data_IF_973689679360
#
_entry.id   IF_973689679360
#
_cell.length_a   1.000
_cell.length_b   1.000
_cell.length_c   1.000
_cell.angle_alpha   90.00
_cell.angle_beta   90.00
_cell.angle_gamma   90.00
#
_symmetry.space_group_name_H-M   'P 1'
#
loop_
_entity.id
_entity.type
_entity.pdbx_description
1 polymer ?
#
# COMPACT_ATOMS: atom_id res chain seq x y z
N UNK A 1 -86.49 -25.11 22.88
CA UNK A 1 -85.83 -26.90 21.95
C UNK A 1 -85.01 -26.06 20.91
N UNK A 2 -84.02 -26.82 20.59
CA UNK A 2 -82.57 -26.39 20.19
C UNK A 2 -81.75 -24.97 20.45
N UNK A 3 -80.61 -25.42 21.00
CA UNK A 3 -78.83 -24.74 21.74
C UNK A 3 -79.10 -23.21 20.67
N UNK A 4 -78.58 -22.58 21.87
CA UNK A 4 -77.01 -21.21 21.27
C UNK A 4 -76.20 -22.11 20.73
N UNK A 5 -75.36 -21.86 19.91
CA UNK A 5 -74.19 -21.59 19.35
C UNK A 5 -73.69 -21.48 18.08
N UNK A 6 -73.50 -20.31 17.83
CA UNK A 6 -72.91 -19.38 16.43
C UNK A 6 -72.16 -18.81 16.63
N UNK A 7 -70.76 -19.02 16.93
CA UNK A 7 -69.77 -17.98 17.31
C UNK A 7 -68.36 -19.39 17.56
N UNK A 8 -67.06 -18.91 16.96
CA UNK A 8 -66.20 -19.43 16.31
C UNK A 8 -65.83 -20.51 15.42
N UNK A 9 -65.81 -20.17 14.20
CA UNK A 9 -64.76 -20.75 13.66
C UNK A 9 -63.44 -20.30 13.47
N UNK A 10 -62.75 -19.77 14.55
CA UNK A 10 -61.51 -19.78 14.62
C UNK A 10 -60.84 -21.26 14.82
N UNK A 11 -59.87 -21.84 13.64
CA UNK A 11 -59.13 -22.48 14.45
C UNK A 11 -57.85 -21.62 14.48
N UNK A 12 -57.72 -21.82 16.29
CA UNK A 12 -57.03 -20.57 16.73
C UNK A 12 -55.41 -21.69 16.33
N UNK A 13 -54.27 -20.75 15.87
CA UNK A 13 -53.11 -20.70 15.83
C UNK A 13 -52.28 -21.51 16.97
N UNK A 14 -53.18 -22.16 18.05
CA UNK A 14 -52.71 -23.40 18.79
C UNK A 14 -52.54 -24.54 18.50
N UNK A 15 -52.83 -24.79 17.24
CA UNK A 15 -52.84 -26.62 17.02
C UNK A 15 -51.96 -26.97 16.10
N UNK A 16 -51.06 -26.06 15.02
CA UNK A 16 -49.75 -25.72 14.59
C UNK A 16 -49.04 -26.16 15.67
N UNK A 17 -48.78 -26.04 16.85
CA UNK A 17 -47.50 -25.74 17.75
C UNK A 17 -47.22 -27.33 18.39
N UNK A 18 -47.72 -28.09 17.90
CA UNK A 18 -47.45 -29.76 18.54
C UNK A 18 -46.90 -30.58 17.64
N UNK A 19 -46.71 -30.64 16.48
CA UNK A 19 -46.45 -31.43 15.01
C UNK A 19 -45.45 -31.66 14.92
N UNK A 20 -44.45 -32.37 14.42
CA UNK A 20 -43.72 -32.29 13.96
C UNK A 20 -43.17 -32.19 12.23
N UNK A 21 -44.62 -31.60 11.83
CA UNK A 21 -44.98 -31.50 10.69
C UNK A 21 -44.59 -30.57 10.05
N UNK A 22 -43.67 -30.34 8.69
CA UNK A 22 -43.47 -29.34 8.69
C UNK A 22 -44.39 -28.88 7.47
N UNK A 23 -44.84 -27.55 7.11
CA UNK A 23 -45.83 -27.21 6.31
C UNK A 23 -45.33 -26.42 5.17
N UNK A 24 -45.96 -26.33 4.38
CA UNK A 24 -45.53 -25.16 2.63
C UNK A 24 -46.40 -23.75 3.33
N UNK A 25 -45.35 -22.66 3.31
CA UNK A 25 -45.66 -21.71 3.18
C UNK A 25 -45.13 -21.40 1.92
N UNK A 26 -46.31 -20.33 1.40
CA UNK A 26 -46.14 -19.61 0.16
C UNK A 26 -46.58 -18.42 1.16
N UNK A 27 -45.43 -17.60 0.24
CA UNK A 27 -44.58 -16.33 0.69
C UNK A 27 -45.12 -15.31 -0.63
N UNK A 28 -45.82 -14.32 -0.36
CA UNK A 28 -46.39 -13.33 -1.64
C UNK A 28 -45.57 -11.89 -1.37
N UNK A 29 -44.58 -11.91 -2.00
CA UNK A 29 -44.03 -10.66 -1.93
C UNK A 29 -44.23 -9.26 -2.86
N UNK A 30 -44.57 -8.04 -1.92
CA UNK A 30 -45.45 -7.41 -3.16
C UNK A 30 -44.77 -6.15 -3.43
N UNK A 31 -44.98 -5.64 -4.53
CA UNK A 31 -43.71 -4.63 -5.17
C UNK A 31 -44.59 -3.74 -5.91
N UNK A 32 -44.86 -2.86 -5.20
CA UNK A 32 -45.43 -1.80 -6.47
C UNK A 32 -46.23 -2.28 -7.12
N UNK A 33 -47.58 -2.98 -6.54
CA UNK A 33 -48.65 -3.58 -7.19
C UNK A 33 -48.37 -4.95 -8.19
N UNK A 34 -46.56 -5.54 -8.24
CA UNK A 34 -46.49 -6.54 -8.97
C UNK A 34 -46.70 -7.33 -7.68
N UNK A 35 -47.38 -8.59 -8.19
CA UNK A 35 -46.97 -9.62 -6.32
C UNK A 35 -45.87 -10.94 -7.67
N UNK A 36 -44.92 -11.13 -6.93
CA UNK A 36 -43.56 -12.26 -6.57
C UNK A 36 -44.24 -13.07 -5.75
N UNK A 37 -44.69 -14.81 -6.94
CA UNK A 37 -44.63 -15.33 -5.90
C UNK A 37 -43.51 -16.27 -5.38
N UNK A 38 -43.47 -16.88 -4.10
CA UNK A 38 -42.22 -17.32 -3.53
C UNK A 38 -42.91 -18.75 -2.70
N UNK A 39 -42.60 -19.71 -3.24
CA UNK A 39 -42.59 -21.16 -2.01
C UNK A 39 -41.34 -21.56 -1.72
N UNK A 40 -41.95 -21.55 0.35
CA UNK A 40 -41.31 -22.37 0.92
C UNK A 40 -41.49 -23.12 1.63
N UNK A 41 -40.96 -23.86 2.50
CA UNK A 41 -41.39 -24.81 3.63
C UNK A 41 -40.55 -24.00 4.76
N UNK A 42 -41.07 -23.75 5.45
CA UNK A 42 -40.98 -23.23 7.01
C UNK A 42 -41.47 -24.43 8.42
N UNK A 43 -40.30 -24.32 9.61
CA UNK A 43 -40.68 -25.21 10.35
C UNK A 43 -42.23 -25.35 11.49
N UNK A 44 -42.26 -23.93 11.24
CA UNK A 44 -44.04 -23.54 12.34
C UNK A 44 -44.25 -22.07 11.85
N UNK A 45 -45.24 -21.76 11.28
CA UNK A 45 -45.81 -20.33 11.21
C UNK A 45 -46.24 -19.85 12.50
N UNK A 46 -45.67 -18.80 13.09
CA UNK A 46 -45.93 -18.56 14.65
C UNK A 46 -46.25 -17.18 14.59
N UNK A 47 -46.80 -16.61 15.78
CA UNK A 47 -47.12 -15.05 15.98
C UNK A 47 -46.05 -13.92 15.88
N UNK A 48 -44.81 -14.54 16.55
CA UNK A 48 -43.56 -14.30 16.58
C UNK A 48 -42.55 -13.98 15.27
N UNK A 49 -42.92 -14.39 14.71
CA UNK A 49 -41.99 -14.89 13.12
C UNK A 49 -42.30 -13.66 12.71
N UNK A 50 -40.53 -12.96 12.15
CA UNK A 50 -40.41 -11.87 11.29
C UNK A 50 -40.09 -12.44 10.05
N UNK A 51 -40.14 -10.58 9.24
CA UNK A 51 -39.76 -10.87 7.84
C UNK A 51 -38.34 -11.72 7.73
N UNK A 52 -37.13 -11.38 8.75
CA UNK A 52 -35.78 -12.12 8.55
C UNK A 52 -35.96 -13.91 8.80
N UNK A 53 -36.87 -14.28 9.74
CA UNK A 53 -37.09 -15.71 9.80
C UNK A 53 -37.64 -16.18 8.04
N UNK A 54 -38.63 -15.22 7.39
CA UNK A 54 -39.30 -15.97 6.55
C UNK A 54 -37.84 -15.76 5.12
N UNK A 55 -37.18 -15.28 5.78
CA UNK A 55 -36.11 -14.59 4.58
C UNK A 55 -34.68 -15.21 4.79
N UNK A 56 -34.85 -15.80 5.87
CA UNK A 56 -33.83 -17.25 6.23
C UNK A 56 -34.27 -18.50 6.45
N UNK A 57 -35.33 -19.06 6.34
CA UNK A 57 -36.75 -20.39 6.37
C UNK A 57 -36.96 -20.45 4.89
N UNK A 58 -36.80 -19.21 3.72
CA UNK A 58 -37.18 -20.21 2.12
C UNK A 58 -36.20 -21.30 1.91
N UNK A 59 -35.02 -21.42 2.58
CA UNK A 59 -33.83 -22.61 2.39
C UNK A 59 -33.61 -23.37 3.07
N UNK A 60 -34.60 -24.42 3.72
CA UNK A 60 -33.94 -25.83 4.77
C UNK A 60 -33.89 -26.19 4.04
N UNK A 61 -33.43 -26.65 2.45
CA UNK A 61 -32.84 -27.47 1.81
C UNK A 61 -31.29 -27.25 1.11
N UNK A 62 -30.62 -26.20 2.07
CA UNK A 62 -29.11 -26.25 1.79
C UNK A 62 -28.32 -25.51 3.21
N UNK A 63 -27.31 -26.72 3.15
CA UNK A 63 -26.63 -26.53 4.62
C UNK A 63 -26.04 -25.46 5.02
N UNK A 64 -26.44 -24.35 5.75
CA UNK A 64 -25.79 -23.79 6.85
C UNK A 64 -25.30 -22.47 6.79
N UNK A 65 -26.27 -21.58 7.35
CA UNK A 65 -25.83 -20.08 7.51
C UNK A 65 -25.63 -19.24 6.56
N UNK A 66 -26.37 -18.67 5.46
CA UNK A 66 -26.54 -17.54 4.54
C UNK A 66 -27.35 -16.69 4.78
N UNK A 67 -27.56 -15.71 4.07
CA UNK A 67 -28.54 -14.60 4.02
C UNK A 67 -29.59 -16.00 2.74
N UNK A 68 -30.71 -16.19 2.66
CA UNK A 68 -31.95 -16.97 2.35
C UNK A 68 -31.49 -16.82 0.49
N UNK A 69 -31.47 -17.55 -0.13
CA UNK A 69 -30.95 -17.37 -1.62
C UNK A 69 -32.13 -16.33 -2.45
N UNK A 70 -33.32 -16.76 -1.90
CA UNK A 70 -34.10 -15.65 -2.46
C UNK A 70 -33.86 -13.95 -2.23
N UNK A 71 -33.55 -13.81 -1.00
CA UNK A 71 -32.97 -12.37 -0.48
C UNK A 71 -31.52 -11.65 -1.22
N UNK A 72 -30.58 -12.72 -2.06
CA UNK A 72 -30.03 -13.03 -2.42
C UNK A 72 -30.12 -12.40 -4.04
N UNK A 73 -31.08 -13.34 -4.39
CA UNK A 73 -32.31 -13.20 -5.43
C UNK A 73 -32.92 -11.48 -6.01
N UNK A 74 -33.14 -11.32 -4.91
CA UNK A 74 -34.07 -10.16 -4.68
C UNK A 74 -33.20 -8.74 -4.60
N UNK A 75 -32.20 -9.28 -3.86
CA UNK A 75 -31.12 -7.99 -3.84
C UNK A 75 -30.66 -7.91 -5.49
N UNK A 76 -30.12 -9.12 -5.92
CA UNK A 76 -29.05 -8.90 -7.30
C UNK A 76 -30.63 -8.29 -8.10
N UNK A 77 -31.84 -8.53 -8.39
CA UNK A 77 -32.58 -7.91 -9.47
C UNK A 77 -32.72 -6.52 -9.06
N UNK A 78 -33.34 -6.13 -8.04
CA UNK A 78 -33.28 -4.56 -7.76
C UNK A 78 -31.76 -3.99 -8.02
N UNK A 79 -30.34 -4.62 -7.78
CA UNK A 79 -29.57 -3.77 -8.05
C UNK A 79 -29.49 -3.81 -9.28
N UNK A 80 -29.77 -4.68 -10.31
CA UNK A 80 -30.06 -4.52 -12.01
C UNK A 80 -30.81 -4.00 -12.43
N UNK A 81 -31.68 -3.66 -11.84
CA UNK A 81 -33.10 -2.31 -12.53
C UNK A 81 -32.49 -1.13 -12.11
N UNK A 82 -32.23 -0.97 -11.61
CA UNK A 82 -31.17 -0.07 -11.03
C UNK A 82 -29.70 0.67 -11.85
N UNK A 83 -28.96 -0.46 -12.40
CA UNK A 83 -27.94 -0.44 -12.88
C UNK A 83 -26.91 -0.30 -12.19
N UNK A 84 -27.21 -0.44 -11.15
CA UNK A 84 -25.85 -0.47 -10.05
C UNK A 84 -24.86 -1.67 -10.39
N UNK A 85 -25.63 -2.95 -10.02
CA UNK A 85 -25.05 -4.08 -11.30
C UNK A 85 -25.34 -4.90 -12.60
N UNK A 86 -24.53 -5.12 -12.91
CA UNK A 86 -24.62 -6.18 -14.33
C UNK A 86 -25.71 -7.33 -13.90
N UNK A 87 -26.29 -7.40 -14.71
CA UNK A 87 -26.85 -8.97 -14.94
C UNK A 87 -25.73 -10.24 -15.20
N UNK A 88 -24.67 -10.31 -15.34
CA UNK A 88 -23.88 -10.90 -15.40
C UNK A 88 -23.22 -11.10 -14.27
N UNK A 89 -22.66 -10.14 -13.23
CA UNK A 89 -22.18 -9.40 -11.98
C UNK A 89 -23.41 -10.20 -10.71
N UNK A 90 -24.31 -10.45 -11.07
CA UNK A 90 -25.99 -10.54 -10.16
C UNK A 90 -25.62 -11.75 -10.10
N UNK A 91 -25.74 -12.82 -11.43
CA UNK A 91 -25.78 -14.35 -11.43
C UNK A 91 -24.49 -14.83 -10.86
N UNK A 92 -23.11 -14.28 -11.04
CA UNK A 92 -22.07 -14.38 -10.34
C UNK A 92 -22.36 -14.17 -9.04
N UNK A 93 -22.69 -13.72 -8.62
CA UNK A 93 -22.96 -13.32 -7.10
C UNK A 93 -23.40 -14.47 -6.46
N UNK A 94 -24.83 -14.74 -6.99
CA UNK A 94 -25.67 -15.40 -6.61
C UNK A 94 -24.84 -16.83 -6.30
N UNK A 95 -23.90 -17.65 -7.96
CA UNK A 95 -23.39 -18.76 -7.94
C UNK A 95 -22.90 -18.95 -6.64
N UNK A 96 -21.98 -17.80 -6.46
CA UNK A 96 -20.70 -17.64 -5.37
C UNK A 96 -21.13 -18.25 -3.99
N UNK A 97 -22.51 -18.22 -3.58
CA UNK A 97 -23.28 -18.96 -2.56
C UNK A 97 -23.65 -20.12 -2.93
N UNK A 98 -24.15 -20.38 -3.64
CA UNK A 98 -24.78 -21.70 -3.77
C UNK A 98 -23.50 -22.66 -4.26
N UNK A 99 -22.08 -21.78 -5.28
CA UNK A 99 -21.04 -23.46 -5.12
C UNK A 99 -21.32 -23.86 -6.66
N UNK A 100 -22.03 -22.78 -7.14
CA UNK A 100 -22.52 -23.12 -9.09
C UNK A 100 -21.64 -23.06 -10.05
N UNK A 101 -21.57 -24.00 -10.91
CA UNK A 101 -21.09 -23.79 -12.42
C UNK A 101 -21.44 -22.74 -12.97
N UNK A 102 -20.85 -22.50 -14.46
CA UNK A 102 -21.14 -21.76 -15.59
C UNK A 102 -22.56 -22.22 -16.07
N UNK A 103 -22.87 -23.60 -16.09
CA UNK A 103 -24.20 -23.69 -16.71
C UNK A 103 -25.34 -22.76 -15.63
N UNK A 104 -25.32 -23.18 -14.99
CA UNK A 104 -26.02 -22.60 -13.46
C UNK A 104 -25.96 -21.20 -13.14
N UNK A 105 -25.11 -20.63 -13.50
CA UNK A 105 -24.88 -19.37 -14.01
C UNK A 105 -25.56 -19.01 -14.80
N UNK A 106 -25.53 -19.51 -16.22
CA UNK A 106 -26.26 -18.80 -17.30
C UNK A 106 -28.06 -19.02 -17.25
N UNK A 107 -28.11 -19.67 -16.82
CA UNK A 107 -29.68 -20.12 -16.32
C UNK A 107 -30.32 -19.00 -15.03
N UNK A 108 -29.42 -19.07 -14.01
CA UNK A 108 -30.08 -17.41 -13.14
C UNK A 108 -29.76 -16.27 -14.39
N UNK A 109 -28.45 -16.43 -14.77
CA UNK A 109 -28.56 -15.19 -15.70
C UNK A 109 -29.68 -14.75 -16.21
N UNK A 110 -30.33 -15.62 -17.17
CA UNK A 110 -31.55 -15.33 -18.07
C UNK A 110 -32.93 -15.02 -16.86
N UNK A 111 -32.66 -15.92 -16.01
CA UNK A 111 -34.03 -15.45 -14.68
C UNK A 111 -33.60 -14.01 -14.72
N UNK A 112 -33.08 -13.76 -13.85
CA UNK A 112 -32.47 -12.33 -13.21
C UNK A 112 -32.81 -11.33 -14.22
N UNK A 113 -32.60 -11.80 -15.84
CA UNK A 113 -32.89 -10.61 -16.72
C UNK A 113 -34.38 -10.58 -16.62
N UNK A 114 -35.04 -12.21 -16.90
CA UNK A 114 -36.95 -11.54 -17.11
C UNK A 114 -37.36 -11.26 -15.83
N UNK A 115 -37.06 -11.08 -14.58
CA UNK A 115 -37.69 -10.62 -13.71
C UNK A 115 -37.03 -9.27 -13.27
N UNK A 116 -36.25 -9.01 -13.11
CA UNK A 116 -35.11 -7.42 -13.20
C UNK A 116 -36.48 -6.54 -13.41
N UNK A 117 -36.72 -6.32 -14.49
CA UNK A 117 -37.97 -5.40 -15.06
C UNK A 117 -38.88 -5.01 -14.63
N UNK A 118 -39.76 -5.83 -13.49
CA UNK A 118 -40.52 -5.62 -12.50
C UNK A 118 -40.42 -4.54 -11.44
N UNK A 119 -39.09 -4.54 -11.26
CA UNK A 119 -38.44 -3.35 -10.29
C UNK A 119 -37.96 -2.27 -10.84
N UNK A 120 -38.28 -2.12 -12.15
CA UNK A 120 -37.55 -0.73 -12.55
C UNK A 120 -38.76 0.67 -12.69
N UNK A 121 -38.14 1.69 -12.14
CA UNK A 121 -38.58 2.87 -11.68
C UNK A 121 -38.48 2.30 -9.90
N UNK A 122 -38.27 1.65 -9.52
CA UNK A 122 -37.87 1.72 -8.00
C UNK A 122 -37.04 1.12 -7.12
N UNK A 123 -36.48 1.59 -6.07
CA UNK A 123 -35.52 1.75 -5.80
C UNK A 123 -35.76 1.36 -4.03
N UNK A 124 -35.34 0.26 -3.24
CA UNK A 124 -34.89 -0.27 -2.01
C UNK A 124 -34.96 0.77 -1.05
N UNK A 125 -35.52 1.27 -0.07
CA UNK A 125 -35.46 1.99 1.18
C UNK A 125 -34.93 0.94 2.44
N UNK A 126 -33.10 0.90 2.30
CA UNK A 126 -32.70 -0.27 2.89
C UNK A 126 -32.98 0.48 4.33
N UNK A 127 -32.66 1.58 4.86
CA UNK A 127 -33.13 1.42 6.62
C UNK A 127 -34.54 0.76 6.46
N UNK A 128 -35.70 1.03 5.56
CA UNK A 128 -37.24 0.45 5.63
C UNK A 128 -36.92 -1.01 5.49
N UNK A 129 -36.40 -1.36 4.99
CA UNK A 129 -36.56 -3.08 4.89
C UNK A 129 -35.70 -3.58 5.38
N UNK A 130 -34.99 -2.83 6.37
CA UNK A 130 -34.00 -3.82 7.70
C UNK A 130 -35.00 -3.59 8.92
N UNK A 131 -35.32 -2.51 8.57
CA UNK A 131 -36.86 -2.34 9.74
C UNK A 131 -38.05 -3.30 9.61
N UNK A 132 -38.36 -3.66 8.57
CA UNK A 132 -39.61 -4.43 8.03
C UNK A 132 -38.76 -6.10 8.64
N UNK A 133 -38.09 -5.81 7.94
CA UNK A 133 -37.07 -7.59 8.33
C UNK A 133 -37.52 -7.87 9.56
N UNK A 134 -36.91 -7.28 10.71
CA UNK A 134 -36.86 -7.07 12.10
C UNK A 134 -38.69 -7.06 12.62
N UNK A 135 -39.49 -6.52 11.85
CA UNK A 135 -40.94 -6.61 12.34
C UNK A 135 -41.69 -7.87 12.55
N UNK A 136 -42.70 -8.46 13.90
CA UNK A 136 -43.56 -9.18 13.31
C UNK A 136 -44.11 -8.68 12.25
N UNK A 137 -44.74 -10.33 11.33
CA UNK A 137 -44.99 -10.16 10.41
C UNK A 137 -47.00 -9.91 10.94
N UNK A 138 -47.53 -9.16 10.69
CA UNK A 138 -48.76 -8.88 10.92
C UNK A 138 -49.81 -9.70 10.29
N UNK A 139 -49.53 -10.02 9.03
CA UNK A 139 -50.72 -10.65 8.28
C UNK A 139 -50.37 -11.92 7.69
N UNK A 140 -50.83 -13.10 8.12
CA UNK A 140 -50.56 -14.34 7.79
C UNK A 140 -52.33 -14.98 8.30
N UNK A 141 -52.52 -15.74 6.66
CA UNK A 141 -53.53 -16.74 6.88
C UNK A 141 -53.50 -18.08 6.54
N UNK A 142 -54.00 -19.27 6.94
CA UNK A 142 -54.07 -19.93 6.42
C UNK A 142 -55.32 -21.03 5.37
N UNK A 143 -54.37 -21.14 4.56
CA UNK A 143 -55.18 -21.88 3.51
C UNK A 143 -55.46 -23.08 3.64
N UNK A 144 -56.62 -24.11 3.76
CA UNK A 144 -56.71 -25.48 4.01
C UNK A 144 -57.10 -26.21 3.03
N UNK A 145 -57.21 -25.55 1.64
CA UNK A 145 -57.53 -26.01 -0.16
C UNK A 145 -56.12 -26.52 -0.28
N UNK A 146 -55.34 -25.63 0.25
CA UNK A 146 -53.48 -26.23 -0.23
C UNK A 146 -52.83 -26.54 1.01
N UNK A 147 -53.28 -26.87 2.21
CA UNK A 147 -52.71 -26.98 3.18
C UNK A 147 -51.02 -25.97 3.47
N UNK A 148 -51.61 -24.42 3.18
CA UNK A 148 -50.56 -23.88 3.29
C UNK A 148 -50.58 -22.32 3.57
N UNK A 149 -49.97 -21.42 4.43
CA UNK A 149 -49.84 -20.91 4.99
C UNK A 149 -49.15 -19.62 4.09
N UNK A 150 -50.34 -18.45 3.92
CA UNK A 150 -50.03 -17.06 3.37
C UNK A 150 -49.00 -16.54 4.13
N UNK A 151 -48.13 -15.79 4.17
CA UNK A 151 -47.68 -14.41 3.96
C UNK A 151 -47.72 -13.63 3.30
N UNK A 152 -48.15 -12.31 3.29
CA UNK A 152 -48.18 -10.90 2.08
C UNK A 152 -46.93 -10.19 2.90
N UNK A 153 -45.70 -9.94 2.10
CA UNK A 153 -44.79 -9.16 2.12
C UNK A 153 -44.70 -7.87 1.61
N UNK A 154 -44.82 -6.74 2.06
CA UNK A 154 -44.47 -5.46 1.13
C UNK A 154 -43.34 -4.76 1.24
N UNK A 155 -43.04 -4.98 0.11
CA UNK A 155 -41.20 -4.42 -0.05
C UNK A 155 -41.23 -2.82 0.27
N UNK A 156 -40.58 -2.17 1.79
CA UNK A 156 -40.35 -0.91 1.45
C UNK A 156 -39.24 -0.30 -0.16
N UNK A 157 -40.37 -0.08 -0.75
CA UNK A 157 -40.03 0.70 -2.38
C UNK A 157 -40.06 1.87 -1.98
N UNK A 158 -39.25 3.04 -3.00
CA UNK A 158 -39.51 4.41 -3.43
C UNK A 158 -39.43 4.65 -4.47
N UNK A 159 -40.14 5.43 -5.10
CA UNK A 159 -39.93 5.75 -7.05
C UNK A 159 -38.63 6.23 -6.69
N UNK A 160 -37.78 6.01 -7.96
CA UNK A 160 -36.94 6.05 -8.52
C UNK A 160 -37.04 7.92 -9.11
N UNK A 161 -36.11 9.12 -8.27
CA UNK A 161 -36.53 10.34 -8.75
C UNK A 161 -34.86 11.26 -8.83
N UNK A 162 -34.07 9.96 -9.30
CA UNK A 162 -32.85 10.38 -9.66
C UNK A 162 -31.94 9.74 -10.46
N UNK A 163 -31.44 10.52 -11.78
CA UNK A 163 -30.25 9.48 -12.78
C UNK A 163 -29.13 10.33 -12.54
N UNK A 164 -27.84 9.04 -11.93
CA UNK A 164 -26.72 10.07 -12.03
C UNK A 164 -25.57 8.71 -12.79
N UNK A 165 -25.10 10.01 -13.73
CA UNK A 165 -23.94 9.83 -14.78
C UNK A 165 -22.63 9.43 -13.61
N UNK A 166 -22.00 8.54 -13.62
CA UNK A 166 -20.46 8.18 -13.01
C UNK A 166 -19.82 8.17 -14.24
N UNK A 167 -18.76 8.48 -14.02
CA UNK A 167 -17.24 8.97 -14.90
C UNK A 167 -16.35 8.19 -13.73
N UNK A 168 -15.39 7.36 -14.58
CA UNK A 168 -14.14 6.28 -13.96
C UNK A 168 -13.07 7.12 -15.03
N UNK A 169 -11.73 7.35 -14.12
CA UNK A 169 -11.18 7.87 -14.55
C UNK A 169 -9.53 7.90 -13.82
N UNK A 170 -8.35 7.45 -14.70
CA UNK A 170 -7.41 7.72 -13.60
C UNK A 170 -7.10 9.31 -13.91
N UNK A 171 -5.97 9.40 -12.12
CA UNK A 171 -5.52 10.74 -11.61
C UNK A 171 -4.42 11.27 -12.93
N UNK A 172 -3.65 10.16 -13.19
CA UNK A 172 -2.11 10.36 -14.19
C UNK A 172 -2.73 10.59 -15.41
N UNK A 173 -4.19 10.41 -16.17
CA UNK A 173 -4.77 10.15 -17.69
C UNK A 173 -4.24 8.50 -18.06
N UNK A 174 -3.57 7.90 -17.41
CA UNK A 174 -3.32 6.78 -17.88
C UNK A 174 -4.98 6.01 -18.31
N UNK A 175 -4.85 5.07 -19.24
CA UNK A 175 -6.48 4.51 -19.86
C UNK A 175 -6.66 3.58 -18.98
N UNK A 176 -7.98 3.16 -18.13
CA UNK A 176 -8.78 2.07 -17.56
C UNK A 176 -8.22 0.91 -18.36
N UNK A 177 -8.16 -0.73 -17.78
CA UNK A 177 -7.85 -1.66 -17.85
C UNK A 177 -9.04 -2.10 -17.96
N UNK A 178 -8.95 -2.43 -19.41
CA UNK A 178 -10.50 -2.83 -19.96
C UNK A 178 -11.16 -4.01 -19.19
N UNK A 179 -10.32 -5.24 -19.20
CA UNK A 179 -10.54 -6.52 -18.52
C UNK A 179 -10.94 -6.39 -17.01
N UNK A 180 -10.56 -5.24 -16.47
CA UNK A 180 -11.20 -4.99 -14.96
C UNK A 180 -12.84 -4.54 -15.41
N UNK A 181 -13.03 -4.27 -16.23
CA UNK A 181 -14.51 -3.60 -16.49
C UNK A 181 -15.74 -4.04 -17.61
N UNK A 182 -15.14 -5.31 -17.57
CA UNK A 182 -15.58 -6.80 -18.34
C UNK A 182 -16.32 -7.15 -17.85
N UNK A 183 -17.92 -7.12 -17.76
CA UNK A 183 -19.25 -7.84 -17.86
C UNK A 183 -20.08 -6.93 -16.67
N UNK A 184 -19.26 -5.45 -16.59
CA UNK A 184 -20.15 -4.47 -15.39
C UNK A 184 -20.78 -3.61 -16.11
N UNK A 185 -21.39 -3.79 -17.25
CA UNK A 185 -22.09 -2.78 -17.37
C UNK A 185 -21.19 -0.93 -18.01
N UNK A 186 -20.30 -0.67 -17.79
CA UNK A 186 -19.61 0.49 -17.64
C UNK A 186 -19.12 0.01 -19.06
N UNK A 187 -18.96 1.37 -19.59
CA UNK A 187 -18.84 1.56 -21.03
C UNK A 187 -17.54 2.54 -21.24
N UNK A 188 -16.66 1.39 -21.94
CA UNK A 188 -15.06 2.04 -21.76
C UNK A 188 -15.10 2.75 -23.21
N UNK A 189 -14.65 4.53 -22.97
CA UNK A 189 -14.14 5.36 -24.42
C UNK A 189 -12.80 5.73 -23.93
N UNK A 190 -12.41 5.75 -24.92
CA UNK A 190 -10.88 6.34 -25.08
C UNK A 190 -10.09 6.39 -23.33
N UNK A 191 -10.14 5.06 -22.94
CA UNK A 191 -9.88 4.94 -21.54
C UNK A 191 -10.62 5.72 -20.22
N UNK A 192 -11.59 6.04 -20.73
CA UNK A 192 -12.64 6.64 -19.81
C UNK A 192 -13.64 5.77 -19.24
N UNK A 193 -14.13 5.38 -17.99
CA UNK A 193 -15.34 4.46 -18.23
C UNK A 193 -16.61 5.42 -17.82
N UNK A 194 -18.25 5.20 -18.15
CA UNK A 194 -19.06 5.70 -18.00
C UNK A 194 -20.08 4.74 -17.71
N UNK A 195 -20.53 4.67 -17.15
CA UNK A 195 -21.81 4.21 -16.23
C UNK A 195 -23.41 5.18 -15.51
N UNK A 196 -24.85 4.81 -15.96
CA UNK A 196 -25.74 5.73 -15.86
C UNK A 196 -26.57 4.97 -14.67
N UNK A 197 -26.76 5.47 -13.76
CA UNK A 197 -27.23 4.38 -12.34
C UNK A 197 -29.18 5.23 -11.81
N UNK A 198 -29.40 5.02 -11.58
CA UNK A 198 -30.80 4.89 -10.86
C UNK A 198 -31.08 4.87 -9.23
N UNK A 199 -31.72 5.90 -8.53
CA UNK A 199 -31.73 5.96 -6.92
C UNK A 199 -32.59 6.83 -6.69
N UNK A 200 -33.33 6.95 -5.62
CA UNK A 200 -34.29 8.07 -4.68
C UNK A 200 -32.77 8.87 -4.30
N UNK A 201 -33.60 10.38 -4.34
CA UNK A 201 -32.81 11.51 -3.59
C UNK A 201 -32.70 11.25 -1.41
N UNK A 202 -31.57 11.26 -1.32
CA UNK A 202 -30.95 10.72 0.01
C UNK A 202 -30.89 9.35 0.14
N UNK A 203 -30.88 8.62 -1.42
CA UNK A 203 -30.29 7.12 -0.44
C UNK A 203 -28.59 7.40 -1.16
N UNK A 204 -27.94 6.20 -0.08
CA UNK A 204 -26.74 6.18 -0.32
C UNK A 204 -26.45 4.72 -0.55
N UNK A 205 -25.76 4.44 -1.23
CA UNK A 205 -25.34 2.87 -1.99
C UNK A 205 -23.44 2.87 -1.69
N UNK A 206 -23.11 1.69 -0.75
CA UNK A 206 -21.95 1.49 -0.18
C UNK A 206 -22.04 -0.06 -0.47
N UNK A 207 -20.77 0.54 -2.02
CA UNK A 207 -20.53 -0.44 -2.99
C UNK A 207 -19.25 -1.54 -2.36
N UNK A 208 -19.77 -2.21 -1.28
CA UNK A 208 -18.89 -3.07 -0.53
C UNK A 208 -18.32 -4.17 -1.31
N UNK A 209 -19.05 -4.14 -2.47
CA UNK A 209 -18.45 -5.75 -3.32
C UNK A 209 -17.66 -5.63 -4.72
N UNK A 210 -17.91 -4.23 -4.69
CA UNK A 210 -16.51 -3.60 -5.89
C UNK A 210 -17.67 -4.10 -7.58
N UNK A 211 -18.84 -3.91 -6.88
CA UNK A 211 -19.71 -3.86 -8.48
C UNK A 211 -20.04 -2.86 -8.78
N UNK A 212 -20.21 -1.83 -8.48
CA UNK A 212 -20.57 -0.09 -9.20
C UNK A 212 -18.74 0.39 -9.34
N UNK A 213 -18.29 0.34 -8.37
CA UNK A 213 -17.20 0.97 -8.12
C UNK A 213 -15.75 -0.27 -8.27
N UNK A 214 -15.52 -0.55 -9.51
CA UNK A 214 -14.26 -2.03 -9.45
C UNK A 214 -13.43 -1.93 -9.22
N UNK A 215 -12.39 -2.81 -8.86
CA UNK A 215 -11.14 -2.47 -7.70
C UNK A 215 -10.07 -2.88 -9.28
N UNK A 216 -9.41 -1.34 -9.40
CA UNK A 216 -8.44 -1.39 -10.44
C UNK A 216 -6.81 -1.84 -10.07
N UNK A 217 -6.01 -2.96 -10.08
CA UNK A 217 -4.82 -3.17 -9.94
C UNK A 217 -3.42 -2.33 -9.70
N UNK A 218 -3.14 -1.83 -8.55
CA UNK A 218 -2.34 -0.71 -8.31
C UNK A 218 -3.05 0.69 -8.14
N UNK A 219 -4.24 1.02 -8.35
CA UNK A 219 -4.78 2.30 -7.97
C UNK A 219 -5.97 1.97 -7.18
N UNK A 220 -6.03 3.03 -6.23
CA UNK A 220 -7.35 3.08 -4.59
C UNK A 220 -7.93 4.14 -5.54
N UNK A 221 -9.72 3.94 -6.11
CA UNK A 221 -10.57 4.50 -5.79
C UNK A 221 -10.84 5.65 -5.09
N UNK A 222 -11.50 7.03 -5.50
CA UNK A 222 -11.71 8.08 -4.79
C UNK A 222 -12.75 8.24 -3.84
N UNK A 223 -13.69 6.91 -4.28
CA UNK A 223 -14.98 6.72 -2.99
C UNK A 223 -15.56 5.70 -2.80
N UNK A 224 -16.04 4.55 -1.80
CA UNK A 224 -16.63 3.56 -2.24
C UNK A 224 -18.07 3.27 -1.58
N UNK A 225 -18.43 4.73 -1.86
CA UNK A 225 -19.77 5.02 -2.01
C UNK A 225 -20.52 6.30 -3.18
N UNK A 226 -21.73 5.67 -3.31
CA UNK A 226 -22.36 7.04 -3.74
C UNK A 226 -23.58 7.74 -3.40
N UNK A 227 -23.56 8.57 -3.44
CA UNK A 227 -25.29 9.31 -2.83
C UNK A 227 -26.23 9.86 -3.64
N UNK A 228 -26.99 9.70 -3.49
CA UNK A 228 -28.18 9.99 -4.67
C UNK A 228 -28.97 11.60 -4.21
N UNK A 229 -29.17 12.47 -5.34
CA UNK A 229 -29.14 13.91 -4.87
C UNK A 229 -29.92 14.29 -5.96
N UNK A 230 -30.82 14.63 -6.74
CA UNK A 230 -32.04 15.09 -7.60
C UNK A 230 -30.96 16.32 -7.51
N UNK A 231 -31.08 17.33 -6.47
CA UNK A 231 -31.12 18.91 -5.86
C UNK A 231 -32.54 19.56 -6.80
N UNK A 232 -33.53 18.97 -6.13
CA UNK A 232 -34.94 19.74 -6.26
C UNK A 232 -35.29 19.27 -7.97
N UNK A 233 -34.33 18.57 -9.07
CA UNK A 233 -34.56 18.88 -10.17
C UNK A 233 -34.16 17.23 -10.97
N UNK A 234 -35.32 16.46 -10.64
CA UNK A 234 -35.27 14.79 -10.87
C UNK A 234 -35.12 14.75 -12.82
N UNK A 235 -35.18 15.80 -13.36
CA UNK A 235 -34.73 15.72 -14.75
C UNK A 235 -33.81 15.85 -15.30
N UNK A 236 -33.10 16.13 -14.41
CA UNK A 236 -31.72 16.42 -14.63
C UNK A 236 -30.70 15.10 -14.06
N UNK A 237 -29.68 15.19 -15.04
CA UNK A 237 -28.65 14.27 -14.32
C UNK A 237 -27.51 14.86 -12.91
N UNK A 238 -27.46 13.59 -12.18
CA UNK A 238 -26.56 14.42 -11.21
C UNK A 238 -25.00 13.73 -11.68
N UNK A 239 -23.93 14.54 -11.82
CA UNK A 239 -22.94 13.63 -12.16
C UNK A 239 -22.13 13.52 -11.23
N UNK A 240 -20.97 12.47 -11.26
CA UNK A 240 -20.37 12.02 -10.25
C UNK A 240 -18.72 11.62 -11.02
N UNK A 241 -17.68 11.65 -10.19
CA UNK A 241 -16.68 11.26 -11.20
C UNK A 241 -15.46 10.24 -9.94
N UNK A 242 -15.54 9.18 -10.38
CA UNK A 242 -14.45 8.26 -9.50
C UNK A 242 -12.91 8.36 -9.89
N UNK A 243 -11.97 8.63 -9.13
CA UNK A 243 -10.72 8.95 -9.48
C UNK A 243 -10.03 7.70 -8.99
N UNK A 244 -9.29 6.86 -9.57
CA UNK A 244 -8.28 5.97 -9.36
C UNK A 244 -6.63 6.52 -9.32
N UNK A 245 -6.56 6.42 -8.11
CA UNK A 245 -5.21 6.87 -7.75
C UNK A 245 -3.85 5.96 -7.51
N UNK A 246 -3.16 5.81 -8.12
CA UNK A 246 -1.48 5.21 -7.78
C UNK A 246 -1.28 5.59 -6.15
N UNK A 247 -1.08 4.79 -5.68
CA UNK A 247 -0.30 5.23 -4.52
C UNK A 247 1.30 5.79 -4.75
N UNK A 248 1.77 6.54 -4.66
CA UNK A 248 3.07 7.05 -4.33
C UNK A 248 3.80 6.35 -4.21
N UNK A 249 5.10 6.03 -4.79
CA UNK A 249 5.87 4.91 -4.13
C UNK A 249 6.94 5.57 -3.35
N UNK A 250 7.13 4.71 -2.27
CA UNK A 250 7.66 5.27 -0.75
C UNK A 250 8.82 6.23 -0.89
N UNK A 251 9.54 7.21 -0.39
CA UNK A 251 10.49 7.64 -0.19
C UNK A 251 11.49 6.87 -0.07
N UNK A 252 12.41 6.20 -1.07
CA UNK A 252 13.90 5.37 -0.68
C UNK A 252 14.77 6.33 0.16
N UNK A 253 14.69 5.81 1.29
CA UNK A 253 15.98 6.66 2.19
C UNK A 253 17.43 6.05 1.57
N UNK A 254 18.38 7.48 1.70
CA UNK A 254 19.86 6.65 1.60
C UNK A 254 20.29 8.02 2.11
N UNK A 255 21.62 7.03 2.06
CA UNK A 255 22.51 8.01 3.08
C UNK A 255 23.73 8.82 2.30
N UNK A 256 24.03 9.81 2.90
CA UNK A 256 25.29 10.65 2.17
C UNK A 256 26.24 10.67 3.08
N UNK A 257 27.60 11.41 2.46
CA UNK A 257 28.36 12.06 3.48
C UNK A 257 28.72 13.50 3.03
N UNK A 258 29.55 14.27 3.70
CA UNK A 258 30.04 15.46 3.69
C UNK A 258 31.32 15.53 2.92
N UNK A 259 31.49 15.94 1.88
CA UNK A 259 32.65 16.63 1.12
C UNK A 259 33.36 18.14 1.59
N UNK A 260 32.98 18.79 1.84
CA UNK A 260 32.87 20.39 2.67
C UNK A 260 32.54 20.56 3.44
N UNK A 261 33.17 21.74 4.41
CA UNK A 261 32.71 21.91 4.95
C UNK A 261 31.11 22.22 4.80
N UNK A 262 29.98 22.21 6.01
CA UNK A 262 28.99 22.18 5.41
C UNK A 262 28.46 22.83 7.42
N UNK A 263 27.04 23.01 7.57
CA UNK A 263 26.05 22.87 8.67
C UNK A 263 24.99 22.54 8.53
N UNK A 264 24.41 21.62 9.72
CA UNK A 264 23.03 21.45 9.88
C UNK A 264 22.49 22.07 10.23
N UNK A 265 20.56 22.27 9.59
CA UNK A 265 19.98 23.52 10.12
C UNK A 265 18.37 23.07 10.49
N UNK A 266 18.23 23.84 11.21
CA UNK A 266 16.36 23.44 11.91
C UNK A 266 15.44 23.36 10.43
N UNK A 267 15.40 24.26 9.78
CA UNK A 267 14.54 24.65 9.03
C UNK A 267 15.37 24.76 7.38
N UNK A 268 14.59 24.66 6.36
CA UNK A 268 14.83 24.43 4.86
C UNK A 268 15.64 25.60 4.42
N UNK A 269 15.61 26.35 4.68
CA UNK A 269 15.98 28.07 4.29
C UNK A 269 17.45 28.65 4.74
N UNK A 270 17.69 28.01 5.43
CA UNK A 270 19.37 28.01 6.36
C UNK A 270 19.55 28.97 6.91
N UNK A 271 18.78 30.15 7.86
CA UNK A 271 19.14 31.07 8.42
C UNK A 271 20.30 30.47 9.68
N UNK A 272 21.71 31.98 9.48
CA UNK A 272 22.30 31.34 10.03
C UNK A 272 22.07 30.87 11.84
N UNK A 273 20.64 32.10 12.30
CA UNK A 273 20.94 31.57 13.80
C UNK A 273 20.03 30.48 13.95
N UNK A 274 19.72 29.75 12.62
CA UNK A 274 19.13 28.13 12.54
C UNK A 274 20.38 26.91 12.71
N UNK A 275 21.35 27.22 12.72
CA UNK A 275 22.43 26.56 12.68
C UNK A 275 22.53 25.68 14.04
N UNK A 276 22.12 24.45 13.87
CA UNK A 276 22.48 23.10 15.00
C UNK A 276 23.75 23.01 15.22
N UNK A 277 24.40 22.37 13.87
CA UNK A 277 25.97 21.75 14.27
C UNK A 277 27.07 22.27 12.91
N UNK A 278 28.03 22.53 12.91
CA UNK A 278 29.51 22.66 12.05
C UNK A 278 29.74 21.49 11.83
N UNK A 279 30.20 20.97 10.56
CA UNK A 279 30.82 19.78 10.20
C UNK A 279 32.23 20.35 9.41
N UNK A 280 33.36 19.90 9.75
CA UNK A 280 34.67 20.56 8.79
C UNK A 280 34.78 19.36 7.70
N UNK A 281 35.31 20.19 7.05
CA UNK A 281 36.24 19.16 5.71
C UNK A 281 36.87 18.34 6.09
N UNK A 282 36.68 17.03 6.02
CA UNK A 282 37.10 15.84 6.21
C UNK A 282 37.29 15.05 4.75
N UNK A 283 38.48 14.10 5.14
CA UNK A 283 38.72 12.86 4.27
C UNK A 283 37.54 11.97 4.60
N UNK A 284 37.20 10.84 3.11
CA UNK A 284 36.15 10.44 2.33
C UNK A 284 36.22 9.51 4.30
N UNK A 285 36.98 8.52 4.78
CA UNK A 285 36.99 7.92 5.65
C UNK A 285 36.15 8.14 6.92
N UNK A 286 36.74 9.60 6.86
CA UNK A 286 36.09 10.42 8.49
C UNK A 286 34.90 11.17 8.06
N UNK A 287 34.61 11.43 7.13
CA UNK A 287 33.53 12.49 6.96
C UNK A 287 32.23 11.92 7.27
N UNK A 288 31.48 13.16 7.97
CA UNK A 288 30.26 12.88 8.31
C UNK A 288 29.22 12.32 7.64
N UNK A 289 28.08 11.18 8.25
CA UNK A 289 27.06 10.93 7.87
C UNK A 289 26.09 11.13 7.70
N UNK A 290 25.09 11.04 7.14
CA UNK A 290 23.74 11.58 7.53
C UNK A 290 22.44 10.53 6.35
N UNK A 291 21.64 10.22 7.09
CA UNK A 291 20.59 10.13 6.67
C UNK A 291 19.30 10.53 6.14
N UNK A 292 19.21 10.52 4.55
CA UNK A 292 18.38 11.55 3.92
C UNK A 292 16.96 10.71 4.08
N UNK A 293 15.76 11.62 4.26
CA UNK A 293 14.37 10.84 4.29
C UNK A 293 13.76 11.69 3.28
N UNK A 294 14.12 12.44 2.80
CA UNK A 294 13.15 13.73 1.95
C UNK A 294 14.10 14.56 1.04
N UNK A 295 13.99 14.93 -0.11
CA UNK A 295 14.58 15.61 -1.06
C UNK A 295 13.57 17.06 -0.93
N UNK A 296 14.13 17.97 -0.85
CA UNK A 296 13.11 19.25 -1.22
C UNK A 296 14.02 20.60 -1.40
N UNK A 297 13.40 21.69 -1.36
CA UNK A 297 13.79 23.29 -2.00
C UNK A 297 13.60 24.08 -1.01
N UNK A 298 14.65 25.01 -0.58
CA UNK A 298 14.51 26.09 -0.11
C UNK A 298 13.58 26.77 -0.87
N UNK A 299 12.91 27.94 -0.35
CA UNK A 299 12.32 29.27 -0.53
C UNK A 299 12.60 30.08 -1.66
N UNK A 300 14.18 29.68 -2.07
CA UNK A 300 15.13 30.01 -3.11
C UNK A 300 15.37 29.24 -4.40
N UNK A 301 14.75 28.09 -4.27
CA UNK A 301 14.77 26.80 -4.82
C UNK A 301 16.30 26.10 -4.97
N UNK A 302 16.97 26.38 -4.23
CA UNK A 302 18.21 25.67 -3.34
C UNK A 302 18.11 24.70 -3.12
N UNK A 303 18.18 23.28 -3.49
CA UNK A 303 18.25 21.73 -3.21
C UNK A 303 18.53 21.75 -1.60
N UNK A 304 18.06 20.97 -1.38
CA UNK A 304 18.03 20.39 0.48
C UNK A 304 18.32 18.78 0.84
N UNK A 305 18.39 18.61 1.43
CA UNK A 305 18.15 17.18 1.94
C UNK A 305 17.69 17.04 3.39
N UNK A 306 16.30 16.46 4.01
CA UNK A 306 15.88 16.57 5.12
C UNK A 306 15.99 14.87 5.47
N UNK A 307 16.50 15.22 7.09
CA UNK A 307 17.64 14.29 7.47
C UNK A 307 15.99 13.33 8.26
N UNK A 308 16.73 11.88 8.53
CA UNK A 308 16.15 11.38 10.04
C UNK A 308 15.28 12.06 11.15
N UNK A 309 15.87 12.94 11.95
CA UNK A 309 15.71 13.72 12.56
C UNK A 309 15.02 15.20 12.39
N UNK A 310 14.61 15.65 11.02
CA UNK A 310 13.81 16.58 10.71
C UNK A 310 14.68 17.51 10.24
N UNK A 311 16.18 17.63 10.75
CA UNK A 311 17.10 18.64 10.16
C UNK A 311 17.30 18.69 9.13
N UNK A 312 18.30 19.53 8.27
CA UNK A 312 18.07 19.77 6.99
C UNK A 312 19.70 20.14 6.46
N UNK A 313 20.14 19.60 5.48
CA UNK A 313 21.29 19.92 4.91
C UNK A 313 21.55 20.04 3.31
N UNK A 314 22.37 20.95 2.94
CA UNK A 314 22.40 21.04 1.01
C UNK A 314 22.40 20.09 0.57
N UNK A 315 21.69 19.87 -0.21
CA UNK A 315 21.75 18.92 -1.47
C UNK A 315 22.82 19.50 -2.34
N UNK A 316 23.31 20.05 -2.24
CA UNK A 316 24.83 20.40 -3.56
C UNK A 316 25.55 19.35 -3.65
N UNK A 317 25.65 18.86 -4.56
CA UNK A 317 26.94 17.89 -5.30
C UNK A 317 28.31 18.04 -4.60
N UNK A 318 28.63 19.59 -4.71
CA UNK A 318 29.70 19.91 -3.84
C UNK A 318 30.40 19.54 -2.44
N UNK A 319 28.92 19.87 -1.55
CA UNK A 319 29.06 19.52 -0.80
C UNK A 319 29.15 18.38 -0.15
N UNK A 320 28.04 17.29 -0.44
CA UNK A 320 27.43 16.02 -0.16
C UNK A 320 28.09 15.20 -1.69
N UNK A 321 27.66 13.87 -1.16
CA UNK A 321 28.15 12.81 -1.88
C UNK A 321 27.06 11.51 -1.48
N UNK A 322 26.95 10.77 -2.41
CA UNK A 322 25.95 9.22 -1.96
C UNK A 322 26.96 8.28 -1.41
N UNK A 323 26.53 8.23 0.12
CA UNK A 323 27.64 7.24 0.69
C UNK A 323 27.99 5.67 0.15
N UNK A 324 26.90 5.40 -0.81
CA UNK A 324 27.31 3.87 -1.12
C UNK A 324 27.31 4.38 -2.68
N UNK A 325 28.36 4.04 -3.52
CA UNK A 325 28.71 3.42 -4.79
C UNK A 325 27.63 2.71 -5.39
N UNK A 326 27.85 3.21 -6.67
CA UNK A 326 26.26 2.80 -7.20
C UNK A 326 26.77 2.43 -8.67
N UNK A 327 27.41 2.65 -8.88
CA UNK A 327 28.71 2.26 -10.43
C UNK A 327 28.88 0.67 -10.50
N UNK A 328 27.77 -0.02 -11.81
CA UNK A 328 27.38 -1.33 -11.97
C UNK A 328 29.17 -1.50 -12.60
N UNK A 329 29.38 -0.81 -13.89
CA UNK A 329 30.39 -0.94 -14.75
C UNK A 329 31.85 -0.93 -13.77
N UNK A 330 31.96 -0.85 -12.44
CA UNK A 330 33.30 -0.92 -11.95
C UNK A 330 33.83 -2.33 -11.99
N UNK A 331 35.09 -2.64 -12.38
CA UNK A 331 35.92 -3.89 -12.31
C UNK A 331 36.92 -3.64 -11.10
N UNK A 332 37.23 -3.36 -10.73
CA UNK A 332 37.83 -2.71 -9.73
C UNK A 332 38.00 -1.94 -8.20
N UNK A 333 37.46 -2.18 -6.51
CA UNK A 333 38.15 -1.39 -6.19
C UNK A 333 39.22 -1.12 -5.16
N UNK A 334 39.41 -0.33 -4.58
CA UNK A 334 40.62 0.43 -3.07
C UNK A 334 40.37 0.24 -2.34
N UNK A 335 40.63 -0.59 -1.40
CA UNK A 335 40.42 -0.24 0.03
C UNK A 335 41.31 1.05 0.77
N UNK A 336 40.66 1.84 0.84
CA UNK A 336 41.07 3.39 1.24
C UNK A 336 40.70 3.66 3.02
N UNK A 337 39.89 2.29 3.57
CA UNK A 337 40.05 2.78 5.39
C UNK A 337 40.89 2.84 5.59
N UNK A 338 42.01 3.18 6.87
CA UNK A 338 43.05 3.37 7.48
C UNK A 338 42.88 1.90 8.18
N UNK A 339 41.85 1.35 8.58
CA UNK A 339 41.41 -0.06 9.47
C UNK A 339 41.27 -1.16 8.26
N UNK A 340 41.61 -0.92 6.96
CA UNK A 340 40.92 -1.62 5.93
C UNK A 340 39.42 -2.09 5.90
N UNK A 341 39.00 -3.65 5.92
CA UNK A 341 37.65 -3.79 5.50
C UNK A 341 37.77 -5.51 5.74
N UNK A 342 36.55 -6.11 6.05
CA UNK A 342 36.60 -7.71 6.06
C UNK A 342 35.63 -8.05 4.74
N UNK A 343 36.37 -9.17 4.12
CA UNK A 343 35.10 -9.64 2.95
C UNK A 343 34.02 -10.59 3.94
N UNK A 344 32.73 -10.99 2.83
CA UNK A 344 31.64 -11.67 3.80
C UNK A 344 31.26 -12.32 2.86
N UNK A 345 30.36 -13.47 3.89
CA UNK A 345 29.92 -14.46 2.88
C UNK A 345 28.91 -14.18 1.90
N UNK A 346 27.88 -12.87 2.44
CA UNK A 346 26.78 -12.87 2.25
C UNK A 346 26.53 -11.34 1.82
N UNK A 347 25.67 -10.74 1.89
CA UNK A 347 25.10 -9.07 1.55
C UNK A 347 25.13 -8.41 3.01
N UNK A 348 24.32 -9.15 3.80
CA UNK A 348 24.04 -8.87 5.31
C UNK A 348 25.08 -9.01 6.03
N UNK A 349 26.46 -9.17 5.81
CA UNK A 349 27.88 -8.80 6.82
C UNK A 349 27.58 -9.54 8.04
N UNK A 350 27.12 -10.94 8.22
CA UNK A 350 27.22 -11.73 9.53
C UNK A 350 28.48 -11.87 10.14
N UNK A 351 29.56 -12.37 9.20
CA UNK A 351 30.65 -12.86 9.52
C UNK A 351 31.48 -12.13 8.99
N UNK A 352 33.08 -12.47 9.39
CA UNK A 352 34.31 -11.97 9.06
C UNK A 352 34.92 -13.16 8.26
N UNK A 353 35.41 -12.84 7.28
CA UNK A 353 36.14 -13.84 6.20
C UNK A 353 37.50 -13.56 6.10
N UNK A 354 38.08 -12.71 5.26
CA UNK A 354 39.31 -11.99 4.77
C UNK A 354 39.49 -10.26 5.46
N UNK A 355 40.49 -10.06 5.81
CA UNK A 355 41.22 -8.83 5.93
C UNK A 355 41.67 -8.06 5.36
N UNK A 356 41.08 -7.13 4.33
CA UNK A 356 41.95 -6.39 3.11
C UNK A 356 42.65 -4.76 3.71
N UNK A 357 43.67 -4.98 3.77
CA UNK A 357 44.54 -4.01 4.39
C UNK A 357 44.22 -2.71 2.96
N UNK A 358 44.53 -1.51 4.24
CA UNK A 358 44.37 -0.37 3.03
C UNK A 358 45.39 -0.97 2.17
N UNK A 359 45.11 -0.01 0.97
CA UNK A 359 45.87 -0.67 0.14
C UNK A 359 45.56 -1.30 -1.37
N UNK A 360 45.26 -2.05 -0.92
CA UNK A 360 43.94 -3.45 -1.28
C UNK A 360 43.67 -3.06 -2.51
N UNK A 361 43.91 -3.81 -3.63
CA UNK A 361 43.04 -3.97 -4.89
C UNK A 361 42.17 -5.10 -5.00
N UNK A 362 40.72 -4.86 -5.25
CA UNK A 362 40.14 -6.24 -5.45
C UNK A 362 39.27 -6.06 -6.65
N UNK A 363 39.32 -7.14 -7.21
CA UNK A 363 38.53 -7.58 -8.59
C UNK A 363 36.94 -7.80 -8.21
N UNK A 364 36.32 -6.91 -8.98
CA UNK A 364 34.82 -7.01 -8.73
C UNK A 364 33.82 -7.15 -10.22
N UNK A 365 33.03 -8.48 -9.74
CA UNK A 365 32.12 -9.11 -10.48
C UNK A 365 30.44 -8.30 -10.91
N UNK A 366 30.47 -8.21 -9.78
CA UNK A 366 28.56 -7.34 -9.52
C UNK A 366 29.06 -6.69 -8.53
N UNK A 367 28.35 -5.44 -8.60
CA UNK A 367 27.27 -4.14 -8.10
C UNK A 367 25.62 -5.47 -7.22
N UNK A 368 25.73 -5.56 -5.86
CA UNK A 368 24.19 -5.75 -4.77
C UNK A 368 23.78 -5.02 -4.60
N UNK A 369 22.51 -4.44 -4.84
CA UNK A 369 21.92 -3.66 -3.76
C UNK A 369 21.33 -4.31 -2.66
N UNK A 370 21.41 -4.03 -1.22
CA UNK A 370 20.66 -4.26 -0.19
C UNK A 370 20.06 -3.61 0.03
N UNK A 371 18.39 -2.98 0.18
CA UNK A 371 17.88 -1.73 0.82
C UNK A 371 18.42 -0.64 -0.24
N UNK A 372 18.95 0.41 0.94
CA UNK A 372 19.19 2.03 0.69
C UNK A 372 20.97 1.72 0.79
N UNK A 373 21.37 0.53 0.82
CA UNK A 373 23.04 0.21 0.85
C UNK A 373 23.30 -0.70 -0.36
N UNK A 374 25.11 -0.73 -0.48
CA UNK A 374 25.61 -1.98 -1.68
C UNK A 374 26.60 -2.61 -1.52
N UNK A 375 26.94 -3.05 -2.18
CA UNK A 375 27.90 -4.43 -1.89
C UNK A 375 28.52 -4.86 -3.00
N UNK A 376 29.81 -5.18 -3.02
CA UNK A 376 30.52 -5.47 -4.69
C UNK A 376 30.97 -7.16 -4.12
N UNK A 377 30.31 -7.80 -4.99
CA UNK A 377 31.26 -9.44 -4.97
C UNK A 377 32.34 -9.35 -6.04
N UNK A 378 33.14 -10.05 -5.18
CA UNK A 378 34.58 -10.59 -5.62
C UNK A 378 34.58 -12.04 -6.05
N UNK A 379 35.60 -11.80 -7.20
CA UNK A 379 35.51 -13.46 -8.36
C UNK A 379 35.58 -14.31 -7.60
N UNK A 380 36.03 -14.56 -5.83
CA UNK A 380 35.68 -15.83 -5.56
C UNK A 380 34.17 -15.80 -4.79
N UNK A 381 33.19 -15.36 -5.09
CA UNK A 381 32.05 -15.03 -4.54
C UNK A 381 31.24 -14.46 -3.44
N UNK A 382 32.61 -13.55 -2.52
CA UNK A 382 32.37 -13.28 -1.43
C UNK A 382 32.10 -11.62 -1.41
N UNK A 383 31.89 -10.93 -0.76
CA UNK A 383 31.56 -9.71 -0.88
C UNK A 383 32.22 -8.40 -0.20
N UNK A 384 32.34 -7.56 -0.32
CA UNK A 384 32.64 -6.17 0.10
C UNK A 384 31.88 -4.70 0.09
N UNK A 385 32.08 -4.03 1.45
CA UNK A 385 31.27 -3.26 1.19
C UNK A 385 31.20 -1.68 0.08
N UNK A 386 30.43 -1.50 -0.26
CA UNK A 386 29.93 -0.47 -1.46
C UNK A 386 30.74 1.08 -0.83
N UNK A 387 30.68 1.84 0.43
CA UNK A 387 30.52 2.86 0.85
C UNK A 387 31.80 3.30 0.93
N UNK A 388 31.64 4.64 0.23
CA UNK A 388 32.89 5.18 -0.18
C UNK A 388 33.30 6.02 1.27
N UNK A 389 33.35 5.25 2.36
CA UNK A 389 34.40 5.54 3.40
C UNK A 389 35.33 4.82 3.36
N UNK A 390 35.32 3.25 2.94
CA UNK A 390 36.04 3.01 2.93
C UNK A 390 36.62 1.90 1.95
N UNK A 391 36.02 1.90 0.46
CA UNK A 391 36.44 2.08 -0.67
C UNK A 391 36.35 3.05 -1.92
N UNK A 392 37.13 2.97 -3.17
CA UNK A 392 36.82 3.82 -3.90
C UNK A 392 37.01 2.74 -5.12
N UNK A 393 36.83 3.44 -6.60
CA UNK A 393 36.73 2.78 -7.81
C UNK A 393 37.87 3.95 -8.47
N UNK A 394 38.32 4.55 -7.81
CA UNK A 394 39.33 5.28 -8.20
C UNK A 394 40.78 5.43 -8.09
N UNK A 395 41.48 4.77 -8.61
CA UNK A 395 42.92 4.39 -8.52
C UNK A 395 43.43 5.51 -7.16
N UNK A 396 43.65 5.29 -6.21
CA UNK A 396 44.59 6.36 -5.35
C UNK A 396 45.84 6.67 -5.80
N UNK A 397 46.19 7.26 -5.31
CA UNK A 397 47.94 7.78 -5.50
C UNK A 397 49.09 6.73 -3.80
N UNK A 398 49.01 5.48 -4.12
CA UNK A 398 49.64 4.90 -3.16
C UNK A 398 50.87 5.69 -2.75
N UNK A 399 51.52 5.32 -1.19
CA UNK A 399 52.74 6.36 -1.35
C UNK A 399 53.44 5.11 -0.30
N UNK A 400 54.49 4.14 -1.13
CA UNK A 400 55.14 3.40 -0.20
C UNK A 400 56.64 3.56 0.04
N UNK A 401 56.71 5.05 -0.28
CA UNK A 401 58.55 5.32 0.69
C UNK A 401 57.95 7.17 0.64
N UNK A 402 58.91 7.54 1.53
CA UNK A 402 58.50 9.38 1.59
C UNK A 402 60.64 9.38 2.40
N UNK A 403 60.52 10.45 1.23
CA UNK A 403 62.22 11.16 2.05
C UNK A 403 61.99 12.24 2.83
N UNK A 404 62.39 12.66 4.25
CA UNK A 404 62.64 13.75 5.24
C UNK A 404 63.28 14.76 4.21
N UNK A 405 62.67 16.10 3.97
CA UNK A 405 63.30 16.91 3.44
C UNK A 405 64.31 17.37 4.56
N UNK A 406 63.52 17.58 6.13
CA UNK A 406 64.67 17.81 7.31
C UNK A 406 64.73 17.01 7.83
N UNK A 407 65.15 17.35 9.49
CA UNK A 407 65.09 16.15 10.62
C UNK A 407 63.74 16.04 10.74
N UNK A 408 63.05 14.49 10.90
CA UNK A 408 62.06 14.28 11.38
C UNK A 408 61.36 13.34 12.25
N UNK A 409 60.54 13.46 13.77
CA UNK A 409 59.96 12.53 14.50
C UNK A 409 59.29 11.51 14.25
N UNK A 410 59.58 10.14 14.45
CA UNK A 410 58.96 9.15 14.88
C UNK A 410 57.94 9.31 16.20
N UNK A 411 56.45 9.10 15.84
CA UNK A 411 55.07 9.18 17.10
C UNK A 411 54.74 8.01 16.56
N UNK A 412 54.54 7.44 18.10
CA UNK A 412 53.38 6.10 18.46
C UNK A 412 52.21 6.49 18.00
N UNK A 413 51.51 7.72 17.79
CA UNK A 413 50.03 8.26 17.32
C UNK A 413 49.92 9.16 16.44
N UNK A 414 48.27 9.24 15.82
CA UNK A 414 48.19 9.75 14.63
C UNK A 414 48.16 11.63 15.02
N UNK A 415 48.00 11.49 15.70
CA UNK A 415 48.43 12.99 16.47
C UNK A 415 49.66 14.08 16.31
N UNK A 416 50.55 13.48 16.77
CA UNK A 416 51.88 13.08 16.20
C UNK A 416 51.82 13.82 17.54
N UNK A 417 51.69 13.63 18.67
CA UNK A 417 51.69 13.43 20.23
C UNK A 417 53.23 13.35 20.91
N UNK A 418 53.21 12.13 20.91
CA UNK A 418 53.77 11.37 21.59
C UNK A 418 54.99 10.51 21.01
N UNK A 419 56.43 11.91 20.65
CA UNK A 419 57.77 11.53 20.20
C UNK A 419 57.88 9.94 20.63
N UNK A 420 58.66 9.18 19.66
CA UNK A 420 59.57 8.21 19.94
C UNK A 420 61.09 8.59 19.30
N UNK A 421 61.20 8.83 18.17
CA UNK A 421 62.74 8.31 18.19
C UNK A 421 63.05 9.81 16.81
N UNK A 422 64.00 10.47 16.48
CA UNK A 422 64.53 11.12 15.76
C UNK A 422 65.33 10.89 14.70
N UNK A 423 65.12 11.36 13.67
CA UNK A 423 65.65 11.46 12.16
C UNK A 423 66.10 12.39 11.39
N UNK A 424 67.64 12.22 10.96
CA UNK A 424 68.44 13.50 10.23
C UNK A 424 67.60 13.56 8.64
N UNK A 425 67.42 14.58 8.48
CA UNK A 425 67.64 14.77 6.85
C UNK A 425 67.88 14.15 6.35
N UNK A 426 67.05 13.48 5.16
CA UNK A 426 67.36 12.49 4.08
C UNK A 426 66.77 11.34 3.96
N UNK A 427 66.20 10.93 5.62
CA UNK A 427 65.86 9.45 5.69
C UNK A 427 64.82 9.27 5.34
N UNK A 428 64.72 7.78 4.50
CA UNK A 428 63.68 7.19 3.60
C UNK A 428 62.80 6.12 4.68
N UNK A 429 61.93 6.51 5.20
CA UNK A 429 61.24 5.71 5.20
C UNK A 429 59.95 4.68 4.73
N UNK A 430 59.79 3.41 5.00
CA UNK A 430 58.55 2.50 4.08
C UNK A 430 57.33 2.74 5.10
N UNK A 431 56.26 3.22 3.96
CA UNK A 431 55.06 3.58 4.09
C UNK A 431 54.07 2.74 4.52
N UNK A 432 53.41 1.99 4.97
CA UNK A 432 52.75 1.11 5.00
C UNK A 432 51.27 1.58 5.32
N UNK A 433 50.63 2.37 5.02
CA UNK A 433 49.25 3.02 4.59
C UNK A 433 49.43 4.45 5.22
N UNK A 434 48.53 5.04 5.87
CA UNK A 434 48.29 6.33 6.16
C UNK A 434 47.09 6.72 6.57
N UNK A 435 46.76 7.39 7.10
CA UNK A 435 45.35 8.23 8.42
C UNK A 435 45.34 9.39 8.61
N UNK A 436 44.62 10.15 9.55
CA UNK A 436 44.53 11.66 9.74
C UNK A 436 44.45 11.57 10.95
N UNK A 437 44.97 13.12 11.48
CA UNK A 437 45.01 13.63 13.01
C UNK A 437 43.26 13.87 12.98
N UNK A 438 42.89 13.97 14.33
CA UNK A 438 41.47 13.91 14.22
C UNK A 438 40.74 13.64 13.82
N UNK A 439 40.75 12.28 13.39
CA UNK A 439 39.78 11.61 12.33
C UNK A 439 38.55 11.61 13.08
N UNK A 440 38.08 11.34 14.01
CA UNK A 440 36.52 11.40 14.58
C UNK A 440 35.92 12.75 15.20
N UNK A 441 36.98 13.40 15.06
CA UNK A 441 36.26 14.73 15.27
C UNK A 441 35.74 15.73 14.28
N UNK A 442 34.68 15.48 14.06
CA UNK A 442 33.86 16.38 13.45
C UNK A 442 33.81 17.93 12.92
N UNK A 443 34.74 18.67 14.21
CA UNK A 443 34.39 19.89 14.17
C UNK A 443 36.25 20.56 13.60
N UNK A 444 36.74 20.05 13.31
CA UNK A 444 37.82 19.86 12.96
C UNK A 444 38.54 19.20 12.30
N UNK A 445 38.99 19.70 10.83
CA UNK A 445 39.95 18.79 9.62
C UNK A 445 40.78 18.20 10.66
N UNK A 446 41.20 17.39 9.78
CA UNK A 446 42.14 16.35 10.02
C UNK A 446 43.18 16.68 9.09
N UNK A 447 45.15 16.17 9.52
CA UNK A 447 46.12 16.33 8.85
C UNK A 447 46.52 14.61 8.52
N UNK A 448 47.04 14.29 7.16
CA UNK A 448 47.51 13.73 6.41
C UNK A 448 48.70 12.97 7.37
N UNK A 449 48.86 11.53 7.69
CA UNK A 449 50.05 10.95 8.62
C UNK A 449 50.37 9.92 7.75
N UNK A 450 51.75 9.57 7.57
CA UNK A 450 51.81 8.42 7.13
C UNK A 450 52.49 7.21 8.31
N UNK A 451 51.73 5.99 7.98
CA UNK A 451 52.06 4.79 9.21
C UNK A 451 53.39 4.27 8.80
N UNK A 452 54.04 3.93 9.27
CA UNK A 452 55.61 2.88 8.94
C UNK A 452 56.06 2.44 10.34
N UNK A 453 57.24 1.96 9.92
CA UNK A 453 57.38 0.83 11.01
C UNK A 453 57.77 1.85 12.16
N UNK A 454 56.96 0.86 13.12
CA UNK A 454 57.27 1.40 14.81
C UNK A 454 55.93 2.56 15.05
N UNK A 455 55.10 3.24 14.40
CA UNK A 455 54.13 5.03 14.71
C UNK A 455 53.81 5.26 13.11
N UNK A 456 54.41 6.67 13.54
CA UNK A 456 53.45 7.66 12.69
C UNK A 456 54.51 8.73 12.33
N UNK A 457 54.34 9.46 11.05
CA UNK A 457 55.43 10.24 10.60
C UNK A 457 54.52 11.19 9.90
N UNK A 458 54.55 12.44 9.55
CA UNK A 458 53.92 13.65 9.01
C UNK A 458 53.89 13.27 7.46
N UNK A 459 52.67 13.62 7.10
CA UNK A 459 52.39 13.06 5.55
C UNK A 459 52.39 15.28 4.86
N UNK A 460 52.54 15.79 5.38
CA UNK A 460 52.59 17.26 5.04
C UNK A 460 54.17 16.98 3.60
N UNK A 461 53.43 17.69 2.34
CA UNK A 461 54.45 17.62 1.55
C UNK A 461 55.34 18.89 1.38
N UNK A 462 55.48 19.56 2.20
CA UNK A 462 56.28 20.39 2.93
C UNK A 462 57.31 19.83 3.64
N UNK A 463 57.05 18.97 4.42
CA UNK A 463 57.77 18.08 5.09
C UNK A 463 58.47 16.94 4.67
N UNK A 464 57.60 15.85 4.05
CA UNK A 464 58.35 15.00 3.78
C UNK A 464 58.63 15.25 1.80
N UNK A 465 59.20 14.64 1.10
CA UNK A 465 58.53 14.21 -0.13
C UNK A 465 58.49 12.72 -1.24
N UNK A 466 57.73 12.65 -1.67
CA UNK A 466 57.44 10.80 -1.88
C UNK A 466 58.72 10.69 -2.93
N UNK A 467 59.00 9.64 -2.74
CA UNK A 467 60.10 8.95 -3.51
C UNK A 467 59.26 7.49 -4.21
N UNK A 468 59.93 7.05 -5.16
CA UNK A 468 59.69 5.90 -5.63
C UNK A 468 60.54 4.78 -5.01
#
# INVERSE_FOLDING_TARGET
MLPESLLDSHIPVAQAANTEDSYETNVFIYIADHEVDMTTETPAVTSQMTGRDIFSSVDTNFQGQQPGFEALILTAQINIANNLWSPEQGAAFITSFIGGGPEEQAELLSELMAQSPAFKGHALDEPAFQSALDAPLSQFSYDEASNSFRVDFTMPMKPVDTHMKITYKTSDGSALPASTFTDTGITLANGIGTKVVTGFSGQTYTDTRHALIPEVPGYTASANSITFNNNDDPDKEQNVTITYRRPAPAFQTFQVYGKQKLYRYQHVDFKKSERIRKYATKPSAYAPVFTVVNTTQSKAGNPRYQLSDGSYITAKSAYVGKLFLGDETAKTLYVTSPKGIWTHTDTAFSDQLTHLKQGSKVTVTKLVRDRSTTRYQLADGTFVTGNQRYVTTAKPQWVTRVKAKGGRNLYSDVTLIHRLKHYRKGHIFNVTGWDYSYGHNQLISGTKRYKVAGGYITGNPKLVKIVD
#
